data_IF_150411696414
#
_entry.id   IF_150411696414
#
_cell.length_a   1.000
_cell.length_b   1.000
_cell.length_c   1.000
_cell.angle_alpha   90.00
_cell.angle_beta   90.00
_cell.angle_gamma   90.00
#
_symmetry.space_group_name_H-M   'P 1'
#
loop_
_entity.id
_entity.type
_entity.pdbx_description
1 polymer ?
#
# COMPACT_ATOMS: atom_id res chain seq x y z
N UNK A 1 15.19 15.55 22.31
CA UNK A 1 14.76 14.31 22.45
C UNK A 1 15.11 13.98 20.98
N UNK A 2 16.58 12.87 20.22
CA UNK A 2 16.24 13.26 19.35
C UNK A 2 15.44 11.67 18.35
N UNK A 3 14.56 12.33 17.93
CA UNK A 3 13.94 11.07 16.86
C UNK A 3 14.38 9.69 16.74
N UNK A 4 13.50 8.76 17.12
CA UNK A 4 14.48 7.35 16.83
C UNK A 4 14.18 7.18 15.70
N UNK A 5 15.19 6.61 14.59
CA UNK A 5 14.73 6.29 13.33
C UNK A 5 13.96 5.10 12.57
N UNK A 6 13.48 5.41 11.95
CA UNK A 6 12.67 4.18 11.51
C UNK A 6 13.46 3.18 10.83
N UNK A 7 12.99 1.77 10.77
CA UNK A 7 13.41 0.46 10.41
C UNK A 7 14.31 0.86 8.96
N UNK A 8 13.01 1.31 7.80
CA UNK A 8 13.47 1.80 6.75
C UNK A 8 14.83 2.95 6.72
N UNK A 9 14.75 3.59 7.61
CA UNK A 9 15.92 4.73 7.62
C UNK A 9 17.20 3.86 7.83
N UNK A 10 16.98 3.18 8.96
CA UNK A 10 18.40 2.26 9.63
C UNK A 10 18.72 1.01 7.95
N UNK A 11 17.81 0.58 7.36
CA UNK A 11 18.26 -0.22 6.35
C UNK A 11 18.74 0.34 5.11
N UNK A 12 18.04 1.81 4.87
CA UNK A 12 18.69 2.18 3.88
C UNK A 12 20.01 2.97 4.25
N UNK A 13 20.40 3.37 4.84
CA UNK A 13 21.96 3.40 5.72
C UNK A 13 23.03 2.69 5.54
N UNK A 14 22.51 1.46 6.35
CA UNK A 14 23.34 -0.24 6.25
C UNK A 14 23.51 -0.91 4.65
N UNK A 15 22.75 -0.20 3.98
CA UNK A 15 22.74 -0.74 2.23
C UNK A 15 23.79 -0.05 1.59
N UNK A 16 23.78 1.61 2.09
CA UNK A 16 24.80 2.36 1.72
C UNK A 16 26.25 1.67 2.06
N UNK A 17 25.96 1.91 3.93
CA UNK A 17 27.77 1.70 4.29
C UNK A 17 28.41 0.41 3.45
N UNK A 18 27.62 -0.43 3.38
CA UNK A 18 27.92 -1.76 2.77
C UNK A 18 28.49 -1.80 1.55
N UNK A 19 27.20 -0.90 0.67
CA UNK A 19 27.91 -0.94 -0.87
C UNK A 19 29.29 -0.02 -0.99
N UNK A 20 29.45 1.04 0.29
CA UNK A 20 30.73 1.91 0.04
C UNK A 20 32.02 0.60 0.07
N UNK A 21 31.53 0.25 1.12
CA UNK A 21 32.71 -1.02 1.71
C UNK A 21 32.84 -2.31 0.49
N UNK A 22 32.38 -2.50 0.31
CA UNK A 22 32.42 -3.37 -0.84
C UNK A 22 32.69 -2.99 -2.30
N UNK A 23 32.31 -1.62 -2.57
CA UNK A 23 33.46 -1.12 -3.50
C UNK A 23 34.72 -0.69 -3.69
N UNK A 24 35.26 -0.47 -2.43
CA UNK A 24 36.24 -0.26 -1.99
C UNK A 24 37.26 -0.80 -1.53
N UNK A 25 36.57 -2.21 -0.97
CA UNK A 25 37.28 -3.69 -1.10
C UNK A 25 37.58 -4.41 -2.96
N UNK A 26 36.65 -3.93 -3.40
CA UNK A 26 36.94 -4.57 -4.69
C UNK A 26 38.07 -3.50 -5.65
N UNK A 27 38.07 -2.00 -5.32
CA UNK A 27 38.91 -1.48 -5.97
C UNK A 27 40.36 -1.63 -5.23
N UNK A 28 40.35 -2.54 -4.44
CA UNK A 28 41.86 -2.66 -3.44
C UNK A 28 42.00 -4.07 -4.00
N UNK A 29 41.38 -5.19 -4.01
CA UNK A 29 41.33 -6.01 -4.78
C UNK A 29 42.02 -5.41 -6.46
N UNK A 30 41.42 -5.20 -6.77
CA UNK A 30 41.90 -5.03 -8.68
C UNK A 30 43.07 -4.15 -8.35
N UNK A 31 43.53 -3.24 -7.39
CA UNK A 31 44.89 -3.46 -7.13
C UNK A 31 46.13 -3.88 -7.11
N UNK A 32 45.74 -4.79 -6.45
CA UNK A 32 46.51 -5.94 -5.64
C UNK A 32 46.30 -7.11 -7.04
N UNK A 33 45.40 -7.27 -7.42
CA UNK A 33 45.55 -8.00 -8.71
C UNK A 33 47.02 -7.55 -9.68
N UNK A 34 46.68 -6.21 -9.77
CA UNK A 34 47.49 -5.57 -11.33
C UNK A 34 49.02 -5.55 -10.10
N UNK A 35 49.11 -5.13 -9.18
CA UNK A 35 50.18 -5.46 -8.51
C UNK A 35 50.55 -7.03 -8.95
N UNK A 36 50.18 -8.08 -8.50
CA UNK A 36 50.99 -9.50 -8.81
C UNK A 36 50.97 -9.86 -9.88
N UNK A 37 49.94 -8.87 -11.08
CA UNK A 37 50.43 -9.25 -12.39
C UNK A 37 52.31 -8.44 -12.83
N UNK A 38 52.43 -7.26 -12.77
CA UNK A 38 53.08 -7.09 -12.27
C UNK A 38 54.60 -7.37 -11.96
N UNK A 39 54.56 -7.90 -10.70
CA UNK A 39 55.52 -8.75 -10.32
C UNK A 39 55.54 -9.56 -10.69
N UNK A 40 54.59 -10.80 -11.04
CA UNK A 40 55.03 -11.81 -11.96
C UNK A 40 55.62 -12.01 -13.40
N UNK A 41 55.19 -10.65 -14.03
CA UNK A 41 56.17 -10.48 -15.36
C UNK A 41 57.61 -10.03 -14.82
N UNK A 42 58.11 -8.86 -13.96
CA UNK A 42 59.41 -8.50 -13.27
C UNK A 42 60.05 -9.93 -12.92
N UNK A 43 58.99 -11.29 -11.86
CA UNK A 43 59.76 -12.08 -11.64
C UNK A 43 60.54 -13.16 -12.48
N UNK A 44 60.15 -13.17 -13.92
CA UNK A 44 59.82 -13.81 -15.23
C UNK A 44 61.21 -13.16 -15.69
N UNK A 45 61.51 -11.67 -16.06
CA UNK A 45 61.94 -11.27 -16.60
C UNK A 45 63.38 -10.75 -15.86
N UNK A 46 63.31 -11.60 -14.71
CA UNK A 46 64.49 -10.96 -14.18
C UNK A 46 64.84 -12.54 -13.70
N UNK A 47 64.16 -14.01 -13.82
CA UNK A 47 64.44 -15.10 -13.87
C UNK A 47 65.35 -15.66 -15.16
N UNK A 48 64.78 -15.27 -16.76
CA UNK A 48 65.49 -15.43 -18.05
C UNK A 48 66.58 -14.69 -17.82
N UNK A 49 67.11 -13.21 -17.25
CA UNK A 49 68.37 -12.61 -17.04
C UNK A 49 69.05 -13.16 -16.64
N UNK A 50 68.91 -13.84 -15.34
CA UNK A 50 69.54 -14.30 -14.58
C UNK A 50 70.46 -15.47 -14.93
N UNK A 51 69.17 -16.53 -16.04
CA UNK A 51 69.96 -17.72 -16.81
C UNK A 51 71.01 -17.58 -17.95
N UNK A 52 70.23 -16.47 -18.38
CA UNK A 52 71.40 -15.82 -19.10
C UNK A 52 73.16 -15.56 -18.60
N UNK A 53 72.86 -14.91 -17.38
CA UNK A 53 74.34 -14.48 -16.81
C UNK A 53 75.01 -15.58 -15.54
N UNK A 54 74.19 -16.67 -15.59
CA UNK A 54 74.65 -18.23 -15.76
C UNK A 54 75.12 -19.22 -17.09
N UNK A 55 74.94 -19.12 -17.58
CA UNK A 55 75.57 -19.35 -18.97
C UNK A 55 76.43 -18.55 -19.57
N UNK A 56 77.10 -17.11 -19.13
CA UNK A 56 77.40 -16.29 -19.73
C UNK A 56 79.07 -16.33 -18.57
N UNK A 57 78.72 -17.37 -17.53
CA UNK A 57 79.34 -17.72 -16.03
C UNK A 57 79.91 -15.98 -15.33
N UNK A 58 78.40 -15.26 -15.29
CA UNK A 58 78.59 -14.07 -14.45
C UNK A 58 78.23 -14.30 -13.07
N UNK A 59 78.41 -15.55 -12.08
CA UNK A 59 78.06 -15.41 -10.69
C UNK A 59 77.59 -14.59 -10.12
N UNK A 60 78.53 -13.68 -10.20
CA UNK A 60 78.16 -12.22 -9.37
C UNK A 60 76.79 -11.59 -9.77
N UNK A 61 76.58 -11.45 -10.63
CA UNK A 61 75.63 -10.41 -12.06
C UNK A 61 74.43 -11.82 -11.64
N UNK A 62 74.42 -12.96 -11.69
CA UNK A 62 73.57 -14.17 -11.49
C UNK A 62 72.85 -13.78 -9.75
N UNK A 63 73.87 -13.51 -9.01
CA UNK A 63 73.44 -13.72 -7.45
C UNK A 63 72.74 -12.71 -7.06
N UNK A 64 73.36 -11.30 -7.59
CA UNK A 64 72.18 -10.47 -7.36
C UNK A 64 70.95 -10.34 -7.47
N UNK A 65 70.72 -11.14 -9.34
CA UNK A 65 69.78 -11.21 -9.78
C UNK A 65 68.83 -12.26 -8.41
N UNK A 66 69.50 -12.96 -8.61
CA UNK A 66 68.86 -14.09 -7.47
C UNK A 66 68.27 -13.41 -6.07
N UNK A 67 68.34 -12.38 -5.53
CA UNK A 67 68.45 -12.00 -4.51
C UNK A 67 67.19 -10.47 -4.95
N UNK A 68 67.30 -10.17 -5.93
CA UNK A 68 66.04 -9.20 -6.16
C UNK A 68 64.67 -10.15 -6.74
N UNK A 69 64.72 -11.18 -7.03
CA UNK A 69 64.11 -12.36 -7.36
C UNK A 69 63.01 -12.43 -6.17
N UNK A 70 63.98 -13.01 -5.22
CA UNK A 70 63.38 -13.73 -3.84
C UNK A 70 62.78 -12.22 -2.84
N UNK A 71 63.27 -10.97 -3.10
CA UNK A 71 62.07 -10.47 -2.26
C UNK A 71 60.92 -10.01 -3.11
N UNK A 72 61.12 -9.89 -4.77
CA UNK A 72 59.70 -9.92 -5.46
C UNK A 72 58.77 -11.53 -5.41
N UNK A 73 59.26 -12.63 -5.27
CA UNK A 73 58.41 -13.66 -4.44
C UNK A 73 57.68 -13.14 -3.23
N UNK A 74 58.47 -12.22 -2.37
CA UNK A 74 57.84 -12.37 -0.74
C UNK A 74 56.71 -10.88 -1.15
N UNK A 75 57.13 -10.12 -2.16
CA UNK A 75 55.68 -9.11 -1.96
C UNK A 75 54.78 -9.73 -3.19
N UNK A 76 54.87 -10.58 -3.68
CA UNK A 76 54.02 -11.37 -4.17
C UNK A 76 53.15 -12.27 -3.42
N UNK A 77 53.45 -13.20 -2.65
CA UNK A 77 52.45 -13.61 -1.62
C UNK A 77 52.24 -12.71 -0.71
N UNK A 78 53.00 -11.65 -0.05
CA UNK A 78 52.09 -10.79 0.81
C UNK A 78 50.96 -9.89 -0.11
N UNK A 79 50.58 -9.84 -1.57
CA UNK A 79 49.80 -9.62 -1.89
C UNK A 79 48.57 -10.49 -2.27
N UNK A 80 48.92 -11.47 -2.84
CA UNK A 80 48.00 -12.78 -2.63
C UNK A 80 47.38 -13.02 -1.47
N UNK A 81 48.55 -13.02 -0.14
CA UNK A 81 47.53 -12.85 1.19
C UNK A 81 46.50 -11.97 1.58
N UNK A 82 46.78 -10.86 1.10
CA UNK A 82 46.31 -9.57 1.21
C UNK A 82 44.78 -9.76 0.80
N UNK A 83 45.06 -10.26 -0.84
CA UNK A 83 43.79 -10.05 -1.59
C UNK A 83 42.67 -11.63 -1.43
N UNK A 84 43.31 -12.36 -0.51
CA UNK A 84 42.75 -13.60 0.37
C UNK A 84 42.07 -13.22 1.51
N UNK A 85 42.48 -12.37 2.30
CA UNK A 85 42.23 -11.66 3.90
C UNK A 85 40.79 -10.59 3.04
N UNK A 86 40.91 -9.45 2.35
CA UNK A 86 40.17 -8.69 1.04
C UNK A 86 38.93 -9.43 1.26
N UNK A 87 38.90 -10.97 0.24
CA UNK A 87 37.83 -11.83 -0.15
C UNK A 87 36.95 -12.32 1.28
N UNK A 88 37.92 -13.07 2.17
CA UNK A 88 37.18 -13.59 3.45
C UNK A 88 36.23 -11.91 4.07
N UNK A 89 36.89 -10.92 3.86
CA UNK A 89 36.28 -9.68 4.43
C UNK A 89 34.78 -9.65 4.14
N UNK A 90 34.87 -9.87 2.89
CA UNK A 90 33.29 -9.41 2.38
C UNK A 90 32.43 -10.33 2.78
N UNK A 91 32.46 -11.71 2.53
CA UNK A 91 32.16 -13.13 3.31
C UNK A 91 31.66 -12.87 4.80
N UNK A 92 32.13 -12.56 5.40
CA UNK A 92 32.16 -12.93 6.81
C UNK A 92 30.89 -12.44 7.56
N UNK A 93 30.29 -11.03 6.94
CA UNK A 93 29.85 -10.22 7.83
C UNK A 93 30.00 -9.42 9.05
N UNK A 94 31.29 -9.70 9.70
CA UNK A 94 32.23 -9.47 11.11
C UNK A 94 31.69 -8.11 11.22
N UNK A 95 32.01 -7.60 10.45
CA UNK A 95 31.79 -5.74 10.37
C UNK A 95 30.60 -5.08 10.45
N UNK A 96 29.57 -5.27 10.45
CA UNK A 96 27.92 -5.06 10.65
C UNK A 96 27.62 -5.45 11.39
N UNK A 97 27.78 -6.48 12.88
CA UNK A 97 27.24 -6.56 13.78
C UNK A 97 25.93 -5.74 14.39
N UNK A 98 26.51 -4.82 14.77
CA UNK A 98 26.07 -3.55 15.45
C UNK A 98 25.03 -3.09 14.70
N UNK A 99 25.67 -2.52 13.28
CA UNK A 99 24.00 -2.19 12.44
C UNK A 99 23.09 -3.20 12.37
N UNK A 100 23.39 -3.98 12.28
CA UNK A 100 22.24 -5.23 12.29
C UNK A 100 21.26 -5.59 13.56
N UNK A 101 22.13 -5.34 14.78
CA UNK A 101 21.40 -5.89 15.75
C UNK A 101 20.68 -4.18 16.03
N UNK A 102 20.76 -3.00 15.31
CA UNK A 102 20.07 -1.99 15.86
C UNK A 102 18.69 -1.78 14.40
N UNK A 103 19.02 -2.34 13.68
CA UNK A 103 18.19 -2.80 12.95
C UNK A 103 17.25 -3.75 13.82
N UNK A 104 17.68 -4.88 13.86
CA UNK A 104 16.57 -5.48 14.45
C UNK A 104 15.62 -5.42 15.59
N UNK A 105 16.79 -4.39 16.56
CA UNK A 105 15.93 -3.48 17.57
C UNK A 105 14.99 -2.68 17.48
N UNK A 106 15.58 -2.33 16.13
CA UNK A 106 14.23 -1.09 15.79
C UNK A 106 13.18 -2.23 15.07
N UNK A 107 12.92 -3.12 14.16
CA UNK A 107 12.49 -3.83 14.06
C UNK A 107 11.33 -4.86 15.22
N UNK A 108 11.55 -5.13 15.88
CA UNK A 108 10.92 -5.14 17.21
C UNK A 108 10.13 -4.18 17.66
N UNK A 109 10.43 -2.73 17.59
CA UNK A 109 9.45 -2.38 18.23
C UNK A 109 8.71 -1.59 17.92
N UNK A 110 8.96 -1.17 16.08
CA UNK A 110 8.11 -1.30 14.88
C UNK A 110 6.73 -2.23 15.02
N UNK A 111 6.90 -3.47 15.19
CA UNK A 111 5.96 -4.33 14.93
C UNK A 111 5.16 -4.28 16.50
N UNK A 112 6.13 -4.37 17.29
CA UNK A 112 5.15 -3.82 18.62
C UNK A 112 4.02 -2.89 18.81
N UNK A 113 4.60 -1.64 18.34
CA UNK A 113 4.22 -0.30 17.92
C UNK A 113 2.94 -0.45 16.87
N UNK A 114 2.78 -1.40 16.01
CA UNK A 114 2.01 -1.78 14.96
C UNK A 114 0.63 -3.02 15.49
N UNK A 115 1.20 -3.79 16.48
CA UNK A 115 0.32 -4.36 16.85
C UNK A 115 -0.17 -4.26 17.59
N UNK A 116 0.15 -3.44 18.73
CA UNK A 116 -0.89 -2.33 19.45
C UNK A 116 -1.83 -1.14 18.82
N UNK A 117 -1.24 -0.68 17.77
CA UNK A 117 -2.11 0.09 16.75
C UNK A 117 -3.32 -1.04 16.60
N UNK A 118 -3.18 -2.07 16.06
CA UNK A 118 -3.82 -2.45 15.10
C UNK A 118 -5.37 -3.02 16.53
N UNK A 119 -4.66 -3.46 17.57
CA UNK A 119 -5.69 -3.93 18.45
C UNK A 119 -6.34 -3.00 19.06
N UNK A 120 -6.05 -1.73 19.17
CA UNK A 120 -6.43 -0.24 18.91
C UNK A 120 -7.86 -0.15 18.35
N UNK A 121 -7.26 0.14 16.71
CA UNK A 121 -8.58 -0.05 15.74
C UNK A 121 -9.54 -1.19 15.72
N UNK A 122 -9.24 -2.57 16.27
CA UNK A 122 -10.16 -3.75 16.25
C UNK A 122 -11.28 -3.59 17.46
N UNK A 123 -10.73 -2.19 18.70
CA UNK A 123 -11.71 -2.54 20.00
C UNK A 123 -12.38 -1.32 19.19
N UNK A 124 -11.64 -0.48 18.87
CA UNK A 124 -12.80 0.69 18.19
C UNK A 124 -13.90 0.36 17.13
N UNK A 125 -13.25 -0.69 16.37
CA UNK A 125 -14.33 -1.62 15.54
C UNK A 125 -15.03 -2.46 16.32
N UNK A 126 -15.09 -2.47 17.11
CA UNK A 126 -15.93 -3.91 18.02
C UNK A 126 -16.82 -3.02 18.96
N UNK A 127 -16.41 -1.45 19.54
CA UNK A 127 -17.48 -1.03 20.06
C UNK A 127 -18.65 0.54 19.17
N UNK A 128 -17.94 0.43 18.14
CA UNK A 128 -18.79 0.97 17.09
C UNK A 128 -19.86 -0.25 16.44
N UNK A 129 -19.64 -1.74 16.00
CA UNK A 129 -20.29 -2.41 15.89
C UNK A 129 -21.53 -3.12 17.20
N UNK A 130 -21.53 -2.51 18.48
CA UNK A 130 -22.07 -2.61 19.36
C UNK A 130 -22.85 -1.40 19.64
N UNK A 131 -22.24 0.25 19.40
CA UNK A 131 -23.50 1.31 19.01
C UNK A 131 -24.35 1.02 18.07
N UNK A 132 -24.03 0.61 16.47
CA UNK A 132 -24.80 -0.19 15.48
C UNK A 132 -25.74 -0.66 16.03
N UNK A 133 -25.86 -1.75 16.23
CA UNK A 133 -26.54 -2.79 16.75
C UNK A 133 -28.02 -2.10 17.70
N UNK A 134 -27.08 -1.62 18.81
CA UNK A 134 -28.13 -0.82 19.97
C UNK A 134 -28.97 0.25 18.78
N UNK A 135 -28.41 1.05 18.14
CA UNK A 135 -29.16 2.07 17.51
C UNK A 135 -30.26 1.32 16.07
N UNK A 136 -30.27 0.14 15.60
CA UNK A 136 -30.91 -0.66 14.89
C UNK A 136 -32.08 -1.17 15.57
N UNK A 137 -31.73 -1.78 16.79
CA UNK A 137 -32.03 -2.13 17.75
C UNK A 137 -33.54 -1.27 18.36
N UNK A 138 -33.07 0.12 18.61
CA UNK A 138 -34.22 1.50 18.94
C UNK A 138 -35.29 1.53 17.70
N UNK A 139 -34.17 1.39 16.41
CA UNK A 139 -35.16 1.85 15.10
C UNK A 139 -36.43 0.81 15.11
N UNK A 140 -36.05 -0.69 15.43
CA UNK A 140 -36.69 -1.55 15.29
C UNK A 140 -38.09 -1.29 15.83
N UNK A 141 -37.54 -1.15 17.50
CA UNK A 141 -38.34 -0.36 18.14
C UNK A 141 -39.56 0.24 18.26
N UNK A 142 -38.91 1.56 18.11
CA UNK A 142 -39.49 2.55 17.51
C UNK A 142 -40.75 2.29 15.84
N UNK A 143 -40.52 1.88 15.16
CA UNK A 143 -41.13 1.16 13.92
C UNK A 143 -42.07 0.56 14.69
N UNK A 144 -41.70 -0.40 15.58
CA UNK A 144 -42.97 -1.04 15.81
C UNK A 144 -43.76 -0.27 16.63
N UNK A 145 -43.31 -0.01 17.60
CA UNK A 145 -44.30 1.33 18.06
C UNK A 145 -45.14 2.48 17.31
N UNK A 146 -44.42 3.02 16.20
CA UNK A 146 -45.56 3.54 15.04
C UNK A 146 -46.30 2.54 14.70
N UNK A 147 -46.08 1.48 14.16
CA UNK A 147 -47.21 0.44 13.83
C UNK A 147 -48.15 0.33 14.38
N UNK A 148 -47.68 -0.56 15.80
CA UNK A 148 -48.81 -0.17 16.85
C UNK A 148 -49.75 0.84 17.18
N UNK A 149 -49.25 2.20 17.27
CA UNK A 149 -50.16 3.57 16.91
C UNK A 149 -50.91 3.28 15.98
N UNK A 150 -50.33 3.54 14.80
CA UNK A 150 -51.03 3.16 13.62
C UNK A 150 -52.45 2.61 13.33
N UNK A 151 -52.21 0.87 14.02
CA UNK A 151 -53.35 0.23 13.96
C UNK A 151 -53.91 0.32 15.24
N UNK A 152 -53.74 0.84 15.71
CA UNK A 152 -54.43 1.30 17.27
C UNK A 152 -55.22 2.60 17.26
N UNK A 153 -54.62 3.76 16.32
CA UNK A 153 -55.74 4.97 16.05
C UNK A 153 -56.71 4.82 15.74
N UNK A 154 -57.29 6.37 15.95
CA UNK A 154 -58.71 6.37 15.37
C UNK A 154 -59.05 6.12 13.90
N UNK A 155 -58.13 6.36 13.28
CA UNK A 155 -58.31 5.90 12.16
C UNK A 155 -58.47 5.04 11.24
N UNK A 156 -58.37 3.78 12.15
CA UNK A 156 -57.86 2.29 11.97
C UNK A 156 -59.62 2.13 12.06
N UNK A 157 -60.31 2.57 13.24
CA UNK A 157 -61.51 2.10 13.58
C UNK A 157 -62.55 3.19 12.56
N UNK A 158 -62.46 4.49 11.99
CA UNK A 158 -62.76 5.21 11.01
C UNK A 158 -62.67 4.48 9.91
N UNK A 159 -61.77 4.16 9.02
CA UNK A 159 -61.78 3.23 7.74
C UNK A 159 -63.29 2.48 7.70
N UNK A 160 -63.53 1.81 8.76
CA UNK A 160 -64.31 0.76 8.41
C UNK A 160 -65.76 1.72 8.64
N UNK A 161 -65.77 2.83 8.43
CA UNK A 161 -67.07 3.59 8.12
C UNK A 161 -66.69 4.30 7.23
N UNK A 162 -65.76 5.25 6.43
CA UNK A 162 -64.87 5.26 5.33
C UNK A 162 -66.37 6.03 4.51
N UNK A 163 -66.66 5.01 3.96
CA UNK A 163 -67.57 5.31 2.47
C UNK A 163 -68.87 5.86 3.34
N UNK A 164 -68.91 5.46 4.94
CA UNK A 164 -70.15 6.55 5.25
C UNK A 164 -69.92 8.18 5.32
N UNK A 165 -68.71 7.96 5.55
CA UNK A 165 -67.99 9.76 5.59
C UNK A 165 -68.00 10.57 4.73
N UNK A 166 -67.38 9.67 3.52
CA UNK A 166 -67.76 10.28 2.08
C UNK A 166 -67.88 9.32 0.42
N UNK A 167 -68.79 8.62 0.39
CA UNK A 167 -68.96 7.36 -0.72
C UNK A 167 -68.05 7.52 -1.50
N UNK A 168 -67.10 8.67 -1.81
CA UNK A 168 -66.05 8.65 -2.95
C UNK A 168 -65.24 8.25 -3.07
N UNK A 169 -64.40 7.80 -1.05
CA UNK A 169 -63.48 7.00 -0.66
C UNK A 169 -63.53 5.92 -0.89
N UNK A 170 -64.62 5.14 -2.04
CA UNK A 170 -64.37 4.09 -2.11
C UNK A 170 -63.81 3.56 -3.17
N UNK A 171 -63.61 4.70 -4.36
CA UNK A 171 -62.48 4.65 -5.57
C UNK A 171 -61.07 5.26 -4.90
N UNK A 172 -60.86 5.75 -3.95
CA UNK A 172 -59.65 5.99 -3.22
C UNK A 172 -58.46 4.55 -3.18
N UNK A 173 -57.54 4.44 -3.41
CA UNK A 173 -56.08 3.65 -3.44
C UNK A 173 -56.55 3.26 -1.70
N UNK A 174 -56.26 2.14 -1.19
CA UNK A 174 -56.28 1.83 0.43
C UNK A 174 -54.96 2.87 0.86
N UNK A 175 -53.44 2.46 0.45
CA UNK A 175 -53.04 3.55 1.29
C UNK A 175 -53.11 4.92 1.46
N UNK A 176 -54.59 5.52 0.73
CA UNK A 176 -54.68 6.99 0.58
C UNK A 176 -55.89 7.53 1.73
N UNK A 177 -56.34 6.07 1.91
CA UNK A 177 -57.82 6.01 3.16
C UNK A 177 -56.91 6.68 4.47
N UNK A 178 -56.05 6.19 4.85
CA UNK A 178 -55.17 6.47 6.28
C UNK A 178 -54.84 8.24 6.46
N UNK A 179 -54.46 8.69 4.71
CA UNK A 179 -54.29 10.12 4.90
C UNK A 179 -55.69 11.05 4.59
N UNK A 180 -56.36 10.48 4.20
CA UNK A 180 -57.58 11.29 3.81
C UNK A 180 -58.44 11.43 5.54
N UNK A 181 -58.47 10.22 6.53
CA UNK A 181 -58.84 10.27 7.34
C UNK A 181 -58.31 10.80 8.24
N UNK A 182 -56.91 11.15 8.35
CA UNK A 182 -56.20 12.26 9.13
C UNK A 182 -56.88 14.17 8.47
N UNK A 183 -56.51 13.92 7.53
CA UNK A 183 -56.75 15.09 6.96
C UNK A 183 -58.60 15.42 7.42
N UNK A 184 -59.57 14.86 7.11
CA UNK A 184 -60.56 14.88 7.69
C UNK A 184 -61.30 14.96 9.36
N UNK A 185 -60.38 14.12 9.86
CA UNK A 185 -60.38 14.07 11.29
C UNK A 185 -59.81 15.82 11.64
N UNK A 186 -58.96 16.40 11.28
CA UNK A 186 -58.24 17.77 11.52
C UNK A 186 -59.33 18.53 10.81
N UNK A 187 -60.12 18.97 10.50
CA UNK A 187 -60.94 19.88 9.37
C UNK A 187 -60.46 20.05 8.14
N UNK A 188 -59.32 19.30 7.53
CA UNK A 188 -58.61 19.83 6.81
C UNK A 188 -58.92 19.79 5.06
N UNK A 189 -58.71 20.69 4.16
CA UNK A 189 -59.45 20.26 2.57
C UNK A 189 -59.23 18.53 2.05
N UNK A 190 -60.33 17.48 2.06
CA UNK A 190 -59.96 16.44 1.23
C UNK A 190 -60.65 16.41 -0.23
N UNK A 191 -61.15 17.83 -0.57
CA UNK A 191 -61.44 17.70 -1.29
C UNK A 191 -60.49 17.35 -2.95
N UNK A 192 -59.56 17.57 -2.55
CA UNK A 192 -58.18 17.31 -3.39
C UNK A 192 -58.29 15.67 -3.88
N UNK A 193 -58.18 15.15 -2.99
CA UNK A 193 -58.29 13.89 -2.92
C UNK A 193 -59.04 12.84 -3.06
N UNK A 194 -60.67 13.43 -3.53
CA UNK A 194 -61.68 12.68 -3.53
C UNK A 194 -62.16 13.12 -5.43
N UNK A 195 -61.84 14.23 -5.57
CA UNK A 195 -62.17 14.88 -6.94
C UNK A 195 -60.95 13.80 -8.12
N UNK A 196 -60.25 13.58 -8.28
CA UNK A 196 -59.56 12.60 -8.78
C UNK A 196 -58.95 13.76 -9.99
N UNK A 197 -58.78 14.86 -9.16
CA UNK A 197 -57.74 16.12 -9.74
C UNK A 197 -56.30 15.66 -9.91
N UNK A 198 -55.16 15.16 -10.57
CA UNK A 198 -54.20 15.07 -10.53
C UNK A 198 -53.47 16.07 -9.18
N UNK A 199 -53.40 15.96 -8.09
CA UNK A 199 -52.60 16.66 -7.64
C UNK A 199 -51.49 17.82 -8.26
N UNK A 200 -51.32 19.02 -8.43
CA UNK A 200 -50.36 19.54 -9.09
C UNK A 200 -49.03 19.36 -8.11
N UNK A 201 -48.66 17.85 -7.87
CA UNK A 201 -47.36 17.67 -7.52
C UNK A 201 -46.45 18.78 -8.26
N UNK A 202 -46.11 20.11 -8.17
CA UNK A 202 -45.22 20.96 -8.58
C UNK A 202 -43.84 19.96 -7.89
N UNK A 203 -43.04 19.58 -9.18
CA UNK A 203 -41.78 18.43 -9.24
C UNK A 203 -41.93 17.97 -7.88
N UNK A 204 -42.14 16.75 -7.70
CA UNK A 204 -41.66 15.99 -6.75
C UNK A 204 -40.27 16.10 -6.46
N UNK A 205 -39.96 16.99 -5.29
CA UNK A 205 -38.93 17.22 -4.86
C UNK A 205 -39.18 16.07 -3.55
N UNK A 206 -38.64 14.84 -4.01
CA UNK A 206 -38.39 13.46 -2.93
C UNK A 206 -37.73 14.47 -2.29
N UNK A 207 -37.85 15.35 -0.95
CA UNK A 207 -37.08 15.16 0.07
C UNK A 207 -36.46 13.99 0.68
N UNK A 208 -36.15 13.03 -0.35
CA UNK A 208 -34.61 12.20 0.41
C UNK A 208 -33.97 13.73 0.26
N UNK A 209 -33.53 13.70 1.94
CA UNK A 209 -32.69 14.32 2.14
C UNK A 209 -31.36 13.89 1.49
N UNK A 210 -31.39 14.01 0.32
CA UNK A 210 -30.11 13.89 -0.63
C UNK A 210 -29.36 15.56 0.03
N UNK A 211 -28.58 15.75 0.89
CA UNK A 211 -27.54 16.82 1.39
C UNK A 211 -26.77 17.52 -0.11
N UNK A 212 -27.90 18.24 -0.77
CA UNK A 212 -27.25 19.22 -1.49
C UNK A 212 -26.05 19.95 -0.60
N UNK A 213 -25.25 19.43 -0.61
CA UNK A 213 -23.60 19.90 -0.55
C UNK A 213 -23.54 20.43 -1.88
N UNK A 214 -23.50 21.92 -2.22
CA UNK A 214 -22.84 22.33 -3.21
C UNK A 214 -22.34 21.47 -3.86
N UNK A 215 -23.19 21.28 -5.35
CA UNK A 215 -22.54 20.75 -6.57
C UNK A 215 -20.64 20.74 -6.70
N UNK A 216 -20.08 20.32 -5.90
CA UNK A 216 -18.78 19.73 -6.32
C UNK A 216 -19.09 18.82 -7.36
N UNK A 217 -17.70 18.82 -8.58
CA UNK A 217 -18.66 17.66 -9.47
C UNK A 217 -18.25 16.37 -9.18
N UNK A 218 -19.25 15.29 -9.20
CA UNK A 218 -19.30 13.98 -8.30
C UNK A 218 -18.23 13.21 -9.27
N UNK A 219 -17.24 13.16 -8.67
CA UNK A 219 -15.64 12.72 -8.97
C UNK A 219 -16.18 11.06 -9.07
N UNK A 220 -16.82 10.70 -9.65
CA UNK A 220 -17.34 9.48 -9.41
C UNK A 220 -16.00 8.20 -9.79
N UNK A 221 -15.50 8.07 -8.43
CA UNK A 221 -14.26 6.73 -8.59
C UNK A 221 -14.80 5.65 -9.05
N UNK A 222 -14.09 4.98 -10.57
CA UNK A 222 -14.21 3.87 -10.73
C UNK A 222 -13.41 2.63 -10.31
N UNK A 223 -13.74 1.52 -10.12
CA UNK A 223 -13.11 0.22 -10.01
C UNK A 223 -12.53 -0.67 -11.03
N UNK A 224 -11.22 -0.51 -11.97
CA UNK A 224 -11.21 -1.92 -13.05
C UNK A 224 -10.22 -2.91 -12.14
N UNK A 225 -10.97 -4.37 -12.60
CA UNK A 225 -10.16 -5.66 -12.03
C UNK A 225 -9.52 -6.21 -13.37
N UNK A 226 -7.97 -6.19 -12.97
CA UNK A 226 -7.60 -6.80 -13.97
C UNK A 226 -6.62 -8.17 -13.89
N UNK A 227 -6.73 -9.19 -14.97
CA UNK A 227 -5.87 -10.01 -14.58
C UNK A 227 -4.82 -10.67 -15.65
N UNK A 228 -4.09 -11.50 -15.19
CA UNK A 228 -2.71 -11.28 -15.88
C UNK A 228 -1.35 -11.69 -15.50
N UNK A 229 -0.48 -12.07 -15.84
CA UNK A 229 0.88 -12.64 -15.40
C UNK A 229 1.94 -11.33 -15.50
N UNK A 230 1.64 -10.44 -15.43
CA UNK A 230 2.71 -8.93 -15.65
C UNK A 230 1.42 -7.90 -15.55
N UNK A 231 1.59 -7.27 -13.85
CA UNK A 231 0.74 -6.43 -13.94
C UNK A 231 0.97 -4.78 -14.35
N UNK A 232 2.38 -4.80 -14.76
CA UNK A 232 3.11 -3.19 -15.50
C UNK A 232 2.79 -3.49 -16.95
N UNK A 233 2.58 -4.42 -17.52
CA UNK A 233 1.96 -4.20 -18.68
C UNK A 233 0.69 -4.59 -18.75
N UNK A 234 -0.14 -4.97 -18.02
CA UNK A 234 -1.88 -4.75 -17.85
C UNK A 234 -1.95 -3.35 -17.61
N UNK A 235 -1.36 -2.38 -16.26
CA UNK A 235 -1.79 -1.04 -16.33
C UNK A 235 -1.50 -0.04 -17.06
N UNK A 236 0.41 -0.25 -17.93
CA UNK A 236 0.50 0.13 -19.21
C UNK A 236 -1.21 0.29 -20.26
N UNK A 237 -0.94 -0.99 -20.67
CA UNK A 237 -2.26 -1.06 -21.68
C UNK A 237 -3.21 -0.75 -21.56
N UNK A 238 -3.61 -0.68 -20.15
CA UNK A 238 -5.17 -0.51 -19.60
C UNK A 238 -5.29 1.14 -19.84
N UNK A 239 -4.21 1.77 -19.51
CA UNK A 239 -4.17 3.38 -19.47
C UNK A 239 -4.10 3.81 -20.82
N UNK A 240 -3.30 2.81 -21.75
CA UNK A 240 -3.20 3.29 -23.17
C UNK A 240 -4.85 3.42 -23.76
N UNK A 241 -5.65 2.43 -23.52
CA UNK A 241 -6.84 1.57 -23.79
C UNK A 241 -8.10 3.24 -23.70
N UNK A 242 -7.72 4.36 -22.48
CA UNK A 242 -8.14 4.70 -21.60
C UNK A 242 -7.74 6.07 -21.22
N UNK A 243 -7.84 6.90 -22.42
CA UNK A 243 -6.86 8.31 -21.99
C UNK A 243 -7.71 9.16 -21.45
N UNK A 244 -8.84 9.03 -21.28
CA UNK A 244 -9.64 10.01 -20.37
C UNK A 244 -10.32 9.59 -19.25
N UNK A 245 -8.83 9.10 -18.72
CA UNK A 245 -9.14 8.79 -17.08
C UNK A 245 -8.03 9.55 -16.22
N UNK A 246 -8.48 9.98 -14.97
CA UNK A 246 -7.26 10.11 -14.24
C UNK A 246 -7.30 8.87 -13.19
N UNK A 247 -5.79 8.58 -12.75
CA UNK A 247 -5.97 7.24 -11.76
C UNK A 247 -5.76 7.85 -10.45
N UNK A 248 -6.43 7.41 -9.67
CA UNK A 248 -6.21 7.97 -8.11
C UNK A 248 -5.26 7.16 -7.44
N UNK A 249 -5.42 5.34 -7.77
CA UNK A 249 -4.85 4.54 -6.99
C UNK A 249 -4.53 3.67 -8.07
N UNK A 250 -3.26 2.38 -7.51
CA UNK A 250 -3.16 1.54 -7.86
C UNK A 250 -2.95 0.54 -7.12
N UNK A 251 -2.91 -0.95 -7.31
CA UNK A 251 -2.15 -1.87 -6.49
C UNK A 251 -1.23 -2.58 -6.99
N UNK A 252 -0.28 -2.80 -6.04
CA UNK A 252 1.16 -2.91 -6.32
C UNK A 252 1.70 -3.52 -7.47
N UNK A 253 2.57 -3.07 -8.36
CA UNK A 253 2.55 -3.24 -9.99
C UNK A 253 4.21 -4.22 -9.51
N UNK A 254 4.72 -4.30 -8.73
CA UNK A 254 5.81 -4.84 -8.53
C UNK A 254 5.79 -6.44 -8.20
N UNK A 255 4.17 -6.91 -8.04
CA UNK A 255 3.96 -8.14 -7.90
C UNK A 255 3.79 -9.21 -9.28
N UNK A 256 4.49 -10.10 -9.11
CA UNK A 256 4.15 -10.38 -10.77
C UNK A 256 2.71 -11.75 -10.60
N UNK A 257 2.49 -11.64 -9.78
CA UNK A 257 0.65 -12.46 -9.40
C UNK A 257 0.06 -11.82 -8.39
N UNK A 258 -1.08 -12.61 -8.89
CA UNK A 258 -2.63 -12.05 -8.12
C UNK A 258 -3.03 -10.75 -9.31
N UNK A 259 -4.36 -10.55 -8.87
CA UNK A 259 -5.52 -9.01 -9.53
C UNK A 259 -4.41 -7.54 -9.70
N UNK A 260 -4.65 -6.98 -10.37
CA UNK A 260 -4.34 -6.14 -10.19
C UNK A 260 -5.73 -5.10 -10.08
N UNK A 261 -5.62 -3.98 -9.13
CA UNK A 261 -6.81 -3.18 -8.91
C UNK A 261 -6.59 -1.94 -9.26
N UNK A 262 -7.07 -0.80 -10.25
CA UNK A 262 -6.86 -0.01 -10.67
C UNK A 262 -8.11 1.01 -9.55
N UNK A 263 -7.87 1.95 -9.35
CA UNK A 263 -8.95 2.95 -8.87
C UNK A 263 -8.96 4.72 -10.05
N UNK A 264 -9.91 5.20 -10.56
CA UNK A 264 -10.00 6.22 -11.47
C UNK A 264 -11.32 6.85 -11.76
N UNK A 265 -10.76 8.29 -12.20
CA UNK A 265 -12.17 9.38 -12.42
C UNK A 265 -12.11 8.75 -13.72
N UNK A 266 -13.73 9.50 -14.55
CA UNK A 266 -13.38 9.86 -15.73
C UNK A 266 -13.23 11.65 -15.62
N UNK A 267 -12.20 11.94 -16.89
CA UNK A 267 -12.56 13.19 -17.14
C UNK A 267 -13.53 13.75 -18.04
N UNK A 268 -14.49 14.47 -17.33
CA UNK A 268 -15.74 15.17 -18.76
C UNK A 268 -15.17 15.99 -19.31
#
# INVERSE_FOLDING_TARGET
MFEKKKVSQLVSEFLEKAARRNSKVSENVAKLKSKTESLNKEISEQTSAMIELEIQGDEAGAEKLRKTSRQLRLELAEAEASIDAYANQVGSGTGHSKEIEAIRASAIREIKENQELIQAIRDQEEDLDKEMKAIESKRKELSARIESISRSGPENSLSKILIYIDPRTKSLPSFQHDHFLRLWIHSEDTEHMLTGEPEFRGPISTVSEVIQAKSEPKTRIHTAHLQGSDKRSLFESWKFNHPNVTIVEHGSLDSRLGPLEIQYMLND
#
